data_IF_749031401751
#
_entry.id   IF_749031401751
#
_cell.length_a   1.000
_cell.length_b   1.000
_cell.length_c   1.000
_cell.angle_alpha   90.00
_cell.angle_beta   90.00
_cell.angle_gamma   90.00
#
_symmetry.space_group_name_H-M   'P 1'
#
loop_
_entity.id
_entity.type
_entity.pdbx_description
1 polymer ?
#
# COMPACT_ATOMS: atom_id res chain seq x y z
N UNK A 1 5.88 -1.25 22.54
CA UNK A 1 6.41 -1.27 20.77
C UNK A 1 5.03 -0.72 20.15
N UNK A 2 4.84 0.87 19.44
CA UNK A 2 3.72 1.66 19.75
C UNK A 2 3.50 1.39 18.07
N UNK A 3 2.34 1.12 17.55
CA UNK A 3 1.59 1.17 16.04
C UNK A 3 1.73 2.53 16.32
N UNK A 4 2.02 2.98 14.23
CA UNK A 4 1.49 4.05 13.93
C UNK A 4 -0.63 4.21 14.33
N UNK A 5 -0.84 5.65 14.72
CA UNK A 5 -1.91 5.85 14.83
C UNK A 5 -3.36 5.81 13.25
N UNK A 6 -4.26 5.37 13.88
CA UNK A 6 -4.66 4.91 12.53
C UNK A 6 -5.44 6.48 11.81
N UNK A 7 -5.26 6.22 10.40
CA UNK A 7 -5.62 7.21 10.01
C UNK A 7 -7.23 6.85 9.74
N UNK A 8 -7.40 8.16 9.93
CA UNK A 8 -9.39 8.51 9.98
C UNK A 8 -9.79 9.66 9.23
N UNK A 9 -9.97 9.10 7.59
CA UNK A 9 -10.41 9.45 6.69
C UNK A 9 -12.29 9.97 7.15
N UNK A 10 -12.20 11.77 6.07
CA UNK A 10 -13.21 12.37 6.36
C UNK A 10 -13.83 11.93 5.65
N UNK A 11 -15.30 12.23 5.26
CA UNK A 11 -16.26 11.77 4.55
C UNK A 11 -16.25 12.46 2.21
N UNK A 12 -15.45 13.78 2.91
CA UNK A 12 -15.17 13.76 1.73
C UNK A 12 -14.19 13.14 0.91
N UNK A 13 -12.83 13.00 1.81
CA UNK A 13 -11.50 11.95 1.35
C UNK A 13 -12.32 11.02 1.00
N UNK A 14 -13.46 10.07 1.77
CA UNK A 14 -13.17 8.78 1.40
C UNK A 14 -14.12 9.13 -0.39
N UNK A 15 -15.28 9.42 -0.40
CA UNK A 15 -15.61 10.32 -1.65
C UNK A 15 -14.63 10.19 -2.95
N UNK A 16 -13.94 10.73 -3.22
CA UNK A 16 -12.38 11.25 -3.53
C UNK A 16 -11.81 9.53 -3.68
N UNK A 17 -11.68 8.55 -2.73
CA UNK A 17 -11.04 7.77 -2.79
C UNK A 17 -11.83 6.57 -3.45
N UNK A 18 -13.01 6.64 -3.32
CA UNK A 18 -14.07 5.68 -3.27
C UNK A 18 -14.06 6.45 -5.37
N UNK A 19 -14.66 7.31 -5.57
CA UNK A 19 -14.27 7.48 -6.98
C UNK A 19 -13.13 7.05 -7.84
N UNK A 20 -12.36 7.35 -7.10
CA UNK A 20 -10.79 7.02 -7.75
C UNK A 20 -11.05 5.56 -7.99
N UNK A 21 -11.53 4.86 -7.29
CA UNK A 21 -11.24 3.50 -7.14
C UNK A 21 -12.06 2.34 -8.12
N UNK A 22 -13.09 3.44 -8.16
CA UNK A 22 -14.45 3.37 -9.19
C UNK A 22 -13.82 3.31 -11.12
N UNK A 23 -12.69 4.06 -10.87
CA UNK A 23 -12.14 4.30 -12.46
C UNK A 23 -10.86 3.39 -12.79
N UNK A 24 -10.25 3.26 -11.48
CA UNK A 24 -9.23 2.19 -11.46
C UNK A 24 -9.20 1.64 -10.45
N UNK A 25 -9.27 0.25 -10.00
CA UNK A 25 -8.99 -0.40 -8.27
C UNK A 25 -7.67 -0.38 -8.58
N UNK A 26 -6.51 -0.57 -9.17
CA UNK A 26 -5.05 -0.85 -9.33
C UNK A 26 -4.03 0.45 -10.01
N UNK A 27 -4.84 1.53 -8.72
CA UNK A 27 -3.75 3.03 -9.39
C UNK A 27 -2.27 2.54 -9.42
N UNK A 28 -1.52 3.06 -10.21
CA UNK A 28 0.17 3.35 -10.62
C UNK A 28 0.16 4.23 -9.29
N UNK A 29 1.48 4.10 -8.95
CA UNK A 29 2.60 4.80 -8.07
C UNK A 29 1.97 6.47 -8.21
N UNK A 30 2.41 7.02 -8.91
CA UNK A 30 2.18 8.43 -9.41
C UNK A 30 0.33 9.29 -8.99
N UNK A 31 -0.43 8.31 -9.33
CA UNK A 31 -1.94 8.47 -9.47
C UNK A 31 -2.24 8.35 -7.68
N UNK A 32 -1.47 6.90 -7.30
CA UNK A 32 -1.25 7.47 -5.57
C UNK A 32 -0.89 8.36 -4.93
N UNK A 33 0.07 8.66 -5.56
CA UNK A 33 1.11 10.06 -5.02
C UNK A 33 -0.16 11.49 -5.05
N UNK A 34 -0.77 11.84 -6.19
CA UNK A 34 -1.56 12.86 -6.03
C UNK A 34 -2.92 12.37 -5.37
N UNK A 35 -3.74 11.47 -4.68
CA UNK A 35 -4.65 11.30 -4.12
C UNK A 35 -3.81 11.40 -3.02
N UNK A 36 -2.69 11.41 -2.64
CA UNK A 36 -1.97 11.17 -0.87
C UNK A 36 -2.07 12.63 -0.77
N UNK A 37 -1.59 13.39 -1.43
CA UNK A 37 -1.96 15.26 -1.95
C UNK A 37 -3.03 15.71 -1.43
N UNK A 38 -4.26 15.19 -2.47
CA UNK A 38 -5.16 15.98 -2.47
C UNK A 38 -6.04 15.40 -1.15
N UNK A 39 -5.78 14.44 -0.55
CA UNK A 39 -6.48 13.88 0.70
C UNK A 39 -5.75 14.37 1.88
N UNK A 40 -4.48 14.99 1.73
CA UNK A 40 -3.75 15.16 2.66
C UNK A 40 -3.10 14.17 3.49
N UNK A 41 -2.84 13.24 3.01
CA UNK A 41 -2.02 11.74 4.06
C UNK A 41 -1.04 11.37 3.02
N UNK A 42 -0.49 10.46 4.03
CA UNK A 42 1.13 9.64 2.75
C UNK A 42 0.50 9.05 2.01
N UNK A 43 1.21 8.63 0.76
CA UNK A 43 0.94 7.66 -0.06
C UNK A 43 0.87 6.08 0.02
N UNK A 44 1.63 6.25 1.53
CA UNK A 44 1.64 4.42 1.90
C UNK A 44 -0.30 4.24 2.40
N UNK A 45 -0.29 5.39 2.76
CA UNK A 45 -2.06 5.37 3.52
C UNK A 45 -2.88 4.96 2.79
N UNK A 46 -2.76 5.41 1.50
CA UNK A 46 -3.80 5.54 0.01
C UNK A 46 -3.19 3.62 -0.29
N UNK A 47 -1.90 3.81 -0.64
CA UNK A 47 -1.92 2.14 -1.00
C UNK A 47 -2.61 1.17 0.15
N UNK A 48 -2.56 0.95 1.35
CA UNK A 48 -3.41 0.20 2.49
C UNK A 48 -4.40 0.46 2.23
N UNK A 49 -5.06 1.66 1.96
CA UNK A 49 -6.47 2.06 1.85
C UNK A 49 -7.13 0.86 0.22
N UNK A 50 -6.22 0.77 -0.34
CA UNK A 50 -6.51 0.24 -1.72
C UNK A 50 -6.29 -0.97 -1.60
N UNK A 51 -5.57 -1.60 -0.95
CA UNK A 51 -5.63 -3.01 -0.81
C UNK A 51 -6.98 -3.54 0.19
N UNK A 52 -6.65 -2.63 0.85
CA UNK A 52 -8.49 -3.27 1.74
C UNK A 52 -9.37 -2.76 1.02
N UNK A 53 -9.58 -2.23 0.14
CA UNK A 53 -10.82 -1.87 -0.46
C UNK A 53 -10.63 -2.83 -1.25
N UNK A 54 -9.65 -3.41 -2.18
CA UNK A 54 -9.55 -4.64 -2.79
C UNK A 54 -10.10 -5.87 -1.97
N UNK A 55 -9.70 -6.28 -0.80
CA UNK A 55 -9.66 -7.04 0.09
C UNK A 55 -11.44 -7.51 0.54
N UNK A 56 -12.26 -6.30 0.48
CA UNK A 56 -13.24 -6.24 0.97
C UNK A 56 -14.18 -6.71 -0.26
N UNK A 57 -14.03 -5.85 -1.03
CA UNK A 57 -14.81 -6.12 -2.73
C UNK A 57 -14.55 -7.36 -3.09
N UNK A 58 -13.95 -8.49 -2.85
CA UNK A 58 -13.68 -9.66 -2.89
C UNK A 58 -14.56 -10.45 -2.29
N UNK A 59 -14.09 -10.26 -0.78
CA UNK A 59 -14.86 -11.08 -0.04
C UNK A 59 -16.76 -10.98 -0.13
N UNK A 60 -17.23 -9.71 -0.49
CA UNK A 60 -18.68 -9.20 -0.10
C UNK A 60 -18.76 -10.18 -2.06
N UNK A 61 -18.39 -10.17 -3.60
CA UNK A 61 -18.63 -11.47 -4.12
C UNK A 61 -18.40 -12.72 -3.64
N UNK A 62 -18.05 -12.90 -2.91
CA UNK A 62 -17.56 -14.57 -2.04
C UNK A 62 -18.69 -14.91 -1.08
N UNK A 63 -19.50 -14.15 -0.31
CA UNK A 63 -20.76 -13.89 0.17
C UNK A 63 -22.05 -13.89 -0.32
N UNK A 64 -21.85 -13.04 -1.61
CA UNK A 64 -23.08 -13.30 -2.62
C UNK A 64 -23.19 -14.77 -3.63
N UNK A 65 -22.20 -15.29 -3.38
CA UNK A 65 -22.08 -16.56 -4.33
C UNK A 65 -22.58 -17.35 -3.81
N UNK A 66 -23.38 -18.01 -2.68
CA UNK A 66 -23.51 -18.98 -1.97
C UNK A 66 -25.41 -19.43 -2.38
N UNK A 67 -25.92 -18.62 -3.26
CA UNK A 67 -27.65 -18.93 -3.40
C UNK A 67 -27.24 -19.61 -4.86
N UNK A 68 -26.56 -19.43 -6.07
CA UNK A 68 -27.00 -20.11 -7.07
C UNK A 68 -25.58 -20.58 -7.76
N UNK A 69 -25.84 -21.62 -8.46
CA UNK A 69 -25.35 -22.61 -9.05
C UNK A 69 -24.28 -22.25 -10.34
N UNK A 70 -23.34 -23.10 -10.79
CA UNK A 70 -22.61 -22.74 -11.66
C UNK A 70 -22.71 -21.67 -12.93
N UNK A 71 -21.46 -21.04 -12.95
CA UNK A 71 -20.62 -20.72 -14.18
C UNK A 71 -19.10 -20.37 -13.70
N UNK A 72 -18.50 -21.47 -14.31
CA UNK A 72 -17.34 -21.77 -15.21
C UNK A 72 -16.56 -20.47 -15.57
N UNK A 73 -15.92 -19.32 -15.05
CA UNK A 73 -15.16 -18.06 -16.04
C UNK A 73 -14.14 -17.90 -15.27
N UNK A 74 -13.00 -18.58 -15.71
CA UNK A 74 -11.23 -18.59 -16.13
C UNK A 74 -11.64 -16.73 -16.25
N UNK A 75 -11.36 -16.19 -15.45
CA UNK A 75 -10.93 -14.60 -15.81
C UNK A 75 -9.12 -14.64 -16.26
N UNK A 76 -8.96 -14.73 -17.04
CA UNK A 76 -8.03 -14.78 -18.04
C UNK A 76 -7.68 -12.80 -17.68
N UNK A 77 -6.99 -13.19 -16.77
CA UNK A 77 -6.43 -11.70 -16.31
C UNK A 77 -5.00 -11.27 -17.19
N UNK A 78 -4.62 -11.93 -18.39
CA UNK A 78 -3.18 -11.85 -18.81
C UNK A 78 -3.41 -10.55 -19.53
N UNK A 79 -4.08 -9.69 -19.83
CA UNK A 79 -3.91 -8.51 -21.20
C UNK A 79 -3.65 -7.25 -20.41
N UNK A 80 -3.91 -7.08 -19.42
CA UNK A 80 -3.46 -6.00 -18.59
C UNK A 80 -2.16 -6.29 -17.89
N UNK A 81 -1.23 -6.28 -17.82
CA UNK A 81 0.33 -6.62 -17.08
C UNK A 81 1.06 -6.04 -17.61
N UNK A 82 0.98 -5.66 -18.93
CA UNK A 82 1.90 -5.01 -19.65
C UNK A 82 2.34 -3.31 -19.88
N UNK A 83 0.61 -2.70 -19.02
CA UNK A 83 1.20 -1.13 -18.50
C UNK A 83 2.15 -0.64 -17.07
N UNK A 84 1.98 -2.31 -16.71
CA UNK A 84 2.32 -2.35 -14.95
C UNK A 84 3.59 -2.18 -14.26
N UNK A 85 4.89 -2.04 -15.24
CA UNK A 85 5.68 -1.74 -15.06
C UNK A 85 6.22 -0.33 -14.52
N UNK A 86 6.25 0.31 -15.22
CA UNK A 86 6.47 1.61 -15.60
C UNK A 86 6.06 2.55 -14.69
N UNK A 87 4.66 2.08 -14.02
CA UNK A 87 4.13 2.75 -12.40
C UNK A 87 4.28 2.51 -11.88
N UNK A 88 4.89 1.46 -11.24
CA UNK A 88 5.35 0.82 -9.81
C UNK A 88 6.65 1.89 -9.26
N UNK A 89 6.11 1.80 -8.02
CA UNK A 89 7.81 1.95 -7.32
C UNK A 89 8.46 2.13 -7.67
N UNK A 90 9.74 2.89 -8.21
CA UNK A 90 11.01 2.82 -8.28
C UNK A 90 11.59 2.13 -7.22
N UNK A 91 12.49 1.03 -7.52
CA UNK A 91 13.53 -0.05 -6.38
C UNK A 91 13.94 1.35 -5.89
N UNK A 92 14.04 0.74 -4.21
CA UNK A 92 15.22 1.79 -3.69
C UNK A 92 16.41 0.49 -3.85
N UNK A 93 17.19 1.70 -4.48
CA UNK A 93 18.80 1.15 -3.95
C UNK A 93 19.29 1.48 -2.96
N UNK A 94 19.89 1.04 -2.19
CA UNK A 94 20.73 1.01 -0.53
C UNK A 94 22.24 1.08 -1.06
N UNK A 95 22.62 1.87 -0.05
CA UNK A 95 24.56 2.15 0.17
C UNK A 95 24.80 1.02 0.88
N UNK A 96 25.93 0.38 1.10
CA UNK A 96 26.39 -1.04 1.80
C UNK A 96 26.54 -0.03 2.93
N UNK A 97 26.97 1.21 3.63
CA UNK A 97 26.30 1.23 4.86
C UNK A 97 25.10 1.66 5.41
N UNK A 98 23.77 2.11 4.76
CA UNK A 98 22.46 1.94 4.44
C UNK A 98 21.85 -0.08 4.88
N UNK A 99 22.43 -0.57 4.12
CA UNK A 99 22.28 -1.95 4.61
C UNK A 99 22.74 -2.93 5.79
N UNK A 100 24.17 -2.49 5.81
CA UNK A 100 24.69 -2.38 7.50
C UNK A 100 23.69 -1.81 8.92
N UNK A 101 23.44 -0.87 8.64
CA UNK A 101 22.53 -0.20 9.77
C UNK A 101 21.36 -1.04 9.69
N UNK A 102 20.78 -1.56 8.19
CA UNK A 102 19.10 -1.77 8.18
C UNK A 102 19.32 -3.70 8.98
N UNK A 103 20.33 -3.94 8.91
CA UNK A 103 20.73 -5.59 9.10
C UNK A 103 21.11 -5.41 11.08
N UNK A 104 21.72 -4.90 11.41
CA UNK A 104 22.26 -4.25 12.30
C UNK A 104 20.68 -4.33 12.96
N UNK A 105 20.20 -3.50 13.20
CA UNK A 105 18.86 -3.08 13.84
C UNK A 105 17.87 -4.28 13.70
N UNK A 106 17.73 -5.05 12.31
CA UNK A 106 16.92 -6.15 12.36
C UNK A 106 17.39 -7.41 13.52
N UNK A 107 18.50 -6.98 13.36
CA UNK A 107 19.36 -8.43 14.66
C UNK A 107 19.08 -8.37 15.52
N UNK A 108 19.30 -6.88 16.21
CA UNK A 108 18.98 -6.23 17.76
C UNK A 108 17.63 -6.01 17.83
N UNK A 109 16.31 -5.80 17.08
CA UNK A 109 14.97 -6.42 17.31
C UNK A 109 14.18 -6.30 16.09
N UNK A 110 13.82 -7.48 15.00
CA UNK A 110 13.28 -8.07 14.44
C UNK A 110 11.73 -7.23 14.47
N UNK A 111 11.21 -6.56 15.23
CA UNK A 111 9.91 -5.94 15.24
C UNK A 111 9.65 -4.60 16.19
N UNK A 112 10.49 -3.69 15.12
CA UNK A 112 10.78 -1.99 15.32
C UNK A 112 8.98 -1.44 15.39
N UNK A 113 9.03 -0.70 16.87
CA UNK A 113 7.83 0.16 16.66
C UNK A 113 8.47 1.63 15.81
N UNK A 114 6.74 1.91 15.72
CA UNK A 114 7.06 3.37 14.65
C UNK A 114 7.99 4.10 14.98
N UNK A 115 8.33 4.48 16.48
CA UNK A 115 9.51 5.55 16.78
C UNK A 115 10.87 5.38 16.62
N UNK A 116 10.96 3.71 17.16
CA UNK A 116 12.34 3.45 16.25
C UNK A 116 12.17 3.39 14.76
N UNK A 117 11.39 2.59 14.24
CA UNK A 117 11.88 3.02 12.42
C UNK A 117 11.69 4.16 11.95
N UNK A 118 10.68 5.41 12.57
CA UNK A 118 10.86 6.66 12.10
C UNK A 118 12.42 7.35 12.11
N UNK A 119 13.08 7.03 13.65
CA UNK A 119 14.66 7.54 13.56
C UNK A 119 15.60 6.91 13.21
N UNK A 120 15.31 5.39 12.45
CA UNK A 120 16.29 4.53 11.77
C UNK A 120 16.26 5.04 10.18
N UNK A 121 15.08 5.43 9.87
CA UNK A 121 14.86 6.12 8.46
C UNK A 121 15.50 7.29 8.02
N UNK A 122 15.50 7.94 9.00
CA UNK A 122 15.86 9.75 9.56
C UNK A 122 17.35 9.45 9.55
N UNK A 123 18.04 8.55 9.97
CA UNK A 123 19.46 8.29 10.12
C UNK A 123 20.14 7.51 9.02
N UNK A 124 18.99 6.75 8.10
CA UNK A 124 19.69 6.35 7.16
C UNK A 124 18.86 7.13 5.86
N UNK A 125 18.34 8.38 5.75
CA UNK A 125 18.41 9.06 5.15
C UNK A 125 16.74 8.61 3.81
N UNK A 126 15.95 8.06 4.44
CA UNK A 126 15.13 6.93 3.29
C UNK A 126 13.82 7.57 3.90
N UNK A 127 12.55 7.21 3.40
CA UNK A 127 11.03 6.91 4.16
C UNK A 127 11.06 5.73 4.63
N UNK A 128 10.10 6.18 5.74
CA UNK A 128 9.78 5.34 6.75
C UNK A 128 9.33 3.94 6.43
N UNK A 129 8.17 4.32 5.26
CA UNK A 129 7.67 3.13 4.35
C UNK A 129 8.81 2.35 3.94
N UNK A 130 9.90 2.55 4.16
CA UNK A 130 10.98 1.34 3.01
C UNK A 130 11.57 0.75 4.24
N UNK A 131 11.48 1.03 5.73
CA UNK A 131 12.13 0.37 6.60
C UNK A 131 10.89 -0.54 7.18
N UNK A 132 9.61 -0.36 7.17
CA UNK A 132 8.51 -1.43 7.41
C UNK A 132 8.17 -2.32 6.17
N UNK A 133 8.34 -3.05 6.82
CA UNK A 133 7.83 -4.50 5.91
C UNK A 133 6.66 -5.28 6.03
#
# INVERSE_FOLDING_TARGET
>A
NQRRSRTKFTEDQLKILIKAFDQNPYPGYATKQRLALEVNTDESRIQIWFQNRRARHQCQKKSEADEDLESSQDQDHSEEEIQSREDRRCRTSYSPSQLHTLIEAFTNNPYPGVDTREQLAKEIGIPESRVQV
#
